data_IF_791394837419
#
_entry.id   IF_791394837419
#
_cell.length_a   1.000
_cell.length_b   1.000
_cell.length_c   1.000
_cell.angle_alpha   90.00
_cell.angle_beta   90.00
_cell.angle_gamma   90.00
#
_symmetry.space_group_name_H-M   'P 1'
#
loop_
_entity.id
_entity.type
_entity.pdbx_description
1 polymer ?
#
# COMPACT_ATOMS: atom_id res chain seq x y z
N UNK A 1 2.79 -24.19 3.59
CA UNK A 1 3.35 -23.05 4.33
C UNK A 1 2.92 -21.95 4.13
N UNK A 2 1.97 -21.65 5.03
CA UNK A 2 1.29 -19.91 5.28
C UNK A 2 2.21 -18.88 5.80
N UNK A 3 2.28 -18.08 4.48
CA UNK A 3 3.16 -17.42 4.21
C UNK A 3 2.97 -15.95 5.48
N UNK A 4 4.36 -16.05 6.28
CA UNK A 4 3.97 -14.29 7.49
C UNK A 4 3.61 -13.66 7.42
N UNK A 5 3.01 -12.71 8.05
CA UNK A 5 2.20 -11.64 7.64
C UNK A 5 3.13 -10.69 8.33
N UNK A 6 4.76 -10.74 8.17
CA UNK A 6 5.61 -9.81 8.55
C UNK A 6 5.03 -8.39 8.89
N UNK A 7 4.80 -7.71 7.69
CA UNK A 7 4.39 -6.25 7.14
C UNK A 7 3.23 -5.57 7.63
N UNK A 8 3.68 -4.51 8.58
CA UNK A 8 1.97 -4.11 9.02
C UNK A 8 1.92 -2.82 9.11
N UNK A 9 1.16 -2.25 7.64
CA UNK A 9 1.39 -0.90 7.07
C UNK A 9 -0.13 -0.23 7.35
N UNK A 10 -0.21 1.09 8.29
CA UNK A 10 -1.46 2.14 8.39
C UNK A 10 -1.59 2.19 6.66
N UNK A 11 -2.90 2.36 6.43
CA UNK A 11 -3.22 2.72 5.19
C UNK A 11 -4.58 3.28 5.39
N UNK A 12 -4.44 4.50 4.55
CA UNK A 12 -5.69 5.33 4.31
C UNK A 12 -6.63 4.77 3.45
N UNK A 13 -7.97 5.44 3.36
CA UNK A 13 -8.96 4.86 2.13
C UNK A 13 -8.40 5.50 0.96
N UNK A 14 -7.42 6.74 1.02
CA UNK A 14 -7.36 7.12 -0.20
C UNK A 14 -5.81 5.96 -0.83
N UNK A 15 -4.73 5.08 -0.08
CA UNK A 15 -4.18 4.35 -0.22
C UNK A 15 -4.60 3.26 -0.79
N UNK A 16 -5.88 2.77 -0.04
CA UNK A 16 -6.38 1.51 -0.51
C UNK A 16 -6.97 2.00 -1.96
N UNK A 17 -7.52 2.77 -2.45
CA UNK A 17 -7.64 3.06 -3.87
C UNK A 17 -6.66 3.03 -4.69
N UNK A 18 -5.37 4.44 -4.52
CA UNK A 18 -4.41 4.08 -5.49
C UNK A 18 -3.93 2.47 -5.43
N UNK A 19 -3.58 1.86 -4.34
CA UNK A 19 -3.05 0.54 -4.28
C UNK A 19 -4.14 -0.38 -5.38
N UNK A 20 -5.54 -0.19 -5.00
CA UNK A 20 -6.33 -1.01 -6.07
C UNK A 20 -6.66 -0.26 -7.36
N UNK A 21 -6.17 0.68 -7.94
CA UNK A 21 -6.47 1.73 -9.36
C UNK A 21 -4.82 0.82 -9.74
N UNK A 22 -3.68 1.47 -9.28
CA UNK A 22 -1.88 1.31 -9.60
C UNK A 22 -1.23 0.09 -9.22
N UNK A 23 -1.32 -0.48 -8.15
CA UNK A 23 -0.60 -1.52 -7.71
C UNK A 23 -0.86 -2.80 -7.92
N UNK A 24 -1.91 -3.53 -9.19
CA UNK A 24 -1.78 -4.66 -9.29
C UNK A 24 -1.69 -5.52 -8.85
N UNK A 25 -2.32 -5.15 -7.45
CA UNK A 25 -2.98 -6.31 -6.20
C UNK A 25 -3.66 -7.72 -6.79
N UNK A 26 -3.37 -8.68 -6.21
CA UNK A 26 -4.35 -9.70 -6.66
C UNK A 26 -4.19 -10.83 -5.07
N UNK A 27 -5.38 -11.92 -5.48
CA UNK A 27 -5.84 -12.74 -4.19
C UNK A 27 -5.50 -12.34 -2.75
N UNK A 28 -4.92 -12.33 -1.60
CA UNK A 28 -5.42 -12.53 -0.34
C UNK A 28 -5.34 -10.78 0.34
N UNK A 29 -4.02 -10.12 -0.74
CA UNK A 29 -4.21 -8.67 -0.24
C UNK A 29 -5.14 -8.30 -1.29
N UNK A 30 -5.32 -7.96 -2.04
CA UNK A 30 -6.47 -7.33 -2.92
C UNK A 30 -8.18 -7.97 -1.86
N UNK A 31 -8.19 -8.94 -1.59
CA UNK A 31 -9.38 -9.76 -0.84
C UNK A 31 -9.03 -8.59 0.17
N UNK A 32 -8.40 -8.23 0.73
CA UNK A 32 -8.41 -7.68 2.39
C UNK A 32 -8.58 -6.20 1.81
N UNK A 33 -7.68 -5.45 1.67
CA UNK A 33 -8.26 -3.87 1.24
C UNK A 33 -9.51 -3.76 0.52
N UNK A 34 -10.09 -4.65 -0.73
CA UNK A 34 -11.77 -4.58 -0.80
C UNK A 34 -12.29 -4.79 0.26
N UNK A 35 -11.99 -5.65 1.35
CA UNK A 35 -12.73 -5.49 2.40
C UNK A 35 -12.58 -4.61 3.29
N UNK A 36 -12.50 -3.23 3.16
CA UNK A 36 -12.35 -2.04 4.01
C UNK A 36 -13.61 -1.98 5.04
N UNK A 37 -13.83 -1.77 5.99
CA UNK A 37 -14.80 -1.61 6.97
C UNK A 37 -15.53 -0.46 6.60
N UNK A 38 -16.88 0.02 6.77
CA UNK A 38 -17.51 1.29 6.71
C UNK A 38 -16.86 1.89 7.71
N UNK A 39 -17.01 3.12 7.95
CA UNK A 39 -16.39 4.11 8.70
C UNK A 39 -15.06 4.18 9.06
N UNK A 40 -14.41 3.06 8.71
CA UNK A 40 -13.04 3.48 8.92
C UNK A 40 -12.36 4.10 8.20
N UNK A 41 -11.44 5.13 8.54
CA UNK A 41 -10.53 6.21 7.62
C UNK A 41 -9.13 5.38 7.75
N UNK A 42 -8.68 4.57 8.65
CA UNK A 42 -7.14 4.55 8.94
C UNK A 42 -7.30 2.86 8.80
N UNK A 43 -6.64 1.66 8.42
CA UNK A 43 -6.38 0.71 8.73
C UNK A 43 -5.19 -0.08 8.73
N UNK A 44 -4.86 -0.74 9.63
CA UNK A 44 -3.74 -1.63 9.49
C UNK A 44 -3.58 -2.43 8.68
N UNK A 45 -2.81 -3.05 7.69
CA UNK A 45 -3.05 -4.07 6.68
C UNK A 45 -1.61 -4.69 6.74
N UNK A 46 -2.14 -6.37 7.51
CA UNK A 46 -0.83 -6.90 7.20
C UNK A 46 -0.47 -7.95 5.71
N UNK A 47 0.68 -7.46 5.05
CA UNK A 47 1.50 -8.32 4.25
C UNK A 47 2.39 -9.10 4.42
N UNK A 48 3.02 -9.74 3.92
CA UNK A 48 4.18 -10.10 3.35
C UNK A 48 5.54 -9.51 2.50
N UNK A 49 6.32 -10.15 3.27
CA UNK A 49 7.47 -8.80 2.52
C UNK A 49 7.83 -8.59 1.08
N UNK A 50 7.46 -10.06 0.36
CA UNK A 50 7.34 -10.33 -0.91
C UNK A 50 6.17 -8.99 -1.32
N UNK A 51 4.93 -9.63 -1.17
CA UNK A 51 3.53 -9.03 -1.33
C UNK A 51 3.92 -6.89 -1.68
N UNK A 52 4.68 -6.34 0.07
CA UNK A 52 5.03 -5.55 -0.06
C UNK A 52 6.13 -4.67 -1.24
N UNK A 53 6.96 -5.63 -1.42
CA UNK A 53 8.39 -5.27 -2.50
C UNK A 53 7.27 -5.45 -4.04
N UNK A 54 6.59 -6.50 -4.11
CA UNK A 54 6.37 -6.23 -5.43
C UNK A 54 5.36 -4.56 -5.95
N UNK A 55 3.72 -4.07 -4.57
CA UNK A 55 2.90 -3.71 -4.49
C UNK A 55 4.25 -2.27 -4.82
N UNK A 56 5.23 -2.20 -4.10
CA UNK A 56 6.19 -0.97 -4.59
C UNK A 56 6.95 -0.77 -5.76
N UNK A 57 7.09 -2.05 -5.98
CA UNK A 57 7.62 -1.84 -7.69
C UNK A 57 6.68 -1.51 -8.58
N UNK A 58 5.34 -2.16 -8.41
CA UNK A 58 4.01 -1.57 -9.41
C UNK A 58 3.84 -0.49 -9.52
N UNK A 59 3.87 -0.11 -8.59
CA UNK A 59 3.10 1.12 -7.79
C UNK A 59 4.36 2.18 -8.58
N UNK A 60 5.82 2.47 -8.62
CA UNK A 60 6.65 2.70 -9.03
C UNK A 60 6.84 2.48 -10.58
N UNK A 61 6.19 1.41 -10.77
CA UNK A 61 6.26 1.41 -12.46
C UNK A 61 5.36 2.15 -12.88
N UNK A 62 4.34 2.05 -12.28
CA UNK A 62 2.47 2.64 -12.53
C UNK A 62 3.16 4.44 -12.85
N UNK A 63 4.12 5.32 -11.76
CA UNK A 63 4.36 6.76 -11.75
C UNK A 63 5.27 7.13 -13.02
N UNK A 64 6.36 6.35 -12.86
CA UNK A 64 7.75 5.89 -14.24
C UNK A 64 7.10 6.22 -15.65
N UNK A 65 6.44 5.31 -16.02
CA UNK A 65 5.44 5.24 -17.39
C UNK A 65 4.80 5.94 -17.42
N UNK A 66 4.22 6.69 -16.75
CA UNK A 66 3.03 7.86 -16.50
C UNK A 66 1.61 7.36 -16.69
N UNK A 67 1.04 6.26 -16.17
CA UNK A 67 -0.24 5.46 -16.02
C UNK A 67 -0.79 6.12 -14.58
N UNK A 68 -0.06 6.11 -13.94
CA UNK A 68 -0.59 6.96 -12.59
C UNK A 68 -1.21 8.87 -13.20
N UNK A 69 -1.02 9.31 -14.33
CA UNK A 69 -1.40 10.37 -14.61
C UNK A 69 -1.46 11.31 -13.21
N UNK A 70 -2.71 11.91 -13.23
CA UNK A 70 -3.37 12.80 -12.35
C UNK A 70 -2.94 12.48 -10.49
N UNK A 71 -2.90 11.11 -10.34
CA UNK A 71 -2.94 9.95 -9.05
C UNK A 71 -0.95 10.36 -9.13
N UNK A 72 -0.23 10.70 -9.86
CA UNK A 72 1.69 10.45 -9.64
C UNK A 72 1.97 11.39 -8.68
N UNK A 73 1.35 12.48 -8.19
CA UNK A 73 1.77 12.91 -6.91
C UNK A 73 1.54 11.86 -5.33
N UNK A 74 0.35 11.38 -5.03
CA UNK A 74 -0.42 10.57 -4.28
C UNK A 74 0.51 9.47 -4.36
N UNK A 75 0.41 8.73 -5.78
CA UNK A 75 0.97 7.03 -5.75
C UNK A 75 2.41 7.45 -5.44
N UNK A 76 3.16 8.68 -5.48
CA UNK A 76 4.61 8.58 -5.42
C UNK A 76 4.85 8.50 -3.57
N UNK A 77 4.41 9.31 -2.77
CA UNK A 77 3.90 9.72 -1.91
C UNK A 77 3.00 7.95 -0.79
N UNK A 78 2.65 7.55 -1.80
CA UNK A 78 2.44 6.15 -0.74
C UNK A 78 3.51 5.58 -1.42
N UNK A 79 4.22 5.22 -2.23
CA UNK A 79 6.03 4.39 -2.45
C UNK A 79 6.54 5.04 -0.86
N UNK A 80 6.98 5.82 -0.57
CA UNK A 80 7.53 6.53 -0.21
C UNK A 80 7.22 6.03 1.26
N UNK A 81 5.94 6.09 1.85
CA UNK A 81 5.20 5.33 2.64
C UNK A 81 5.59 3.96 3.04
N UNK A 82 5.74 3.24 2.41
CA UNK A 82 5.80 1.55 2.19
C UNK A 82 7.08 1.23 1.74
N UNK A 83 7.85 1.70 1.50
CA UNK A 83 9.33 1.80 1.40
C UNK A 83 10.30 2.03 2.48
N UNK A 84 9.57 3.34 3.31
CA UNK A 84 10.01 3.65 4.52
C UNK A 84 9.71 2.21 5.44
N UNK A 85 7.94 2.19 5.59
CA UNK A 85 7.87 1.04 6.17
C UNK A 85 8.51 -0.23 6.31
N UNK A 86 9.42 -0.93 5.06
CA UNK A 86 9.71 -1.66 4.72
C UNK A 86 11.75 -1.93 4.91
N UNK A 87 11.81 -0.93 5.41
CA UNK A 87 13.18 -0.40 5.80
C UNK A 87 13.27 -0.56 7.30
N UNK A 88 12.39 0.54 7.29
CA UNK A 88 12.34 0.55 9.15
C UNK A 88 11.55 -0.27 10.38
N UNK A 89 11.09 -0.91 9.42
CA UNK A 89 9.79 -2.07 10.12
C UNK A 89 8.95 -0.56 10.90
N UNK A 90 8.28 0.45 10.92
CA UNK A 90 7.66 0.93 10.80
C UNK A 90 6.53 1.69 9.97
N UNK A 91 5.56 0.99 10.19
CA UNK A 91 4.17 1.22 9.16
C UNK A 91 3.14 2.07 9.28
N UNK A 92 3.45 3.25 10.79
CA UNK A 92 2.32 4.07 11.10
C UNK A 92 2.39 5.34 9.88
N UNK A 93 1.40 5.64 9.87
CA UNK A 93 0.92 6.85 9.37
C UNK A 93 1.39 8.28 10.27
N UNK A 94 2.34 8.91 9.72
CA UNK A 94 2.77 9.86 10.52
C UNK A 94 1.82 10.93 10.32
N UNK A 95 1.05 11.03 11.06
CA UNK A 95 -0.51 11.76 11.49
C UNK A 95 0.38 12.87 12.53
N UNK A 96 0.64 13.84 11.64
CA UNK A 96 0.74 14.95 12.13
C UNK A 96 -0.30 15.72 13.02
N UNK A 97 -1.05 15.60 14.14
CA UNK A 97 -2.54 15.48 14.62
C UNK A 97 -1.96 17.55 14.53
#
# INVERSE_FOLDING_TARGET
>A
MMAELTERIQLTREHRDLILKHGFVSGRLEASLRRWPKGQLIRRVGMTRVELQWLIGDLNHSCVKGKAGNDVEAVADLCDHLEYAQRTGDGDLDLLW
#
